data_IF_540218454578
#
_entry.id   IF_540218454578
#
_cell.length_a   1.000
_cell.length_b   1.000
_cell.length_c   1.000
_cell.angle_alpha   90.00
_cell.angle_beta   90.00
_cell.angle_gamma   90.00
#
_symmetry.space_group_name_H-M   'P 1'
#
loop_
_entity.id
_entity.type
_entity.pdbx_description
1 polymer ?
#
# COMPACT_ATOMS: atom_id res chain seq x y z
N UNK A 1 8.86 -11.51 16.75
CA UNK A 1 8.40 -11.13 18.07
C UNK A 1 7.12 -11.27 18.46
N UNK A 2 6.36 -11.99 18.93
CA UNK A 2 4.78 -12.09 18.88
C UNK A 2 3.80 -11.08 20.01
N UNK A 3 3.07 -10.55 19.67
CA UNK A 3 1.87 -9.64 20.38
C UNK A 3 0.66 -10.12 20.46
N UNK A 4 1.01 -9.99 21.63
CA UNK A 4 -1.24 -10.23 22.06
C UNK A 4 -1.92 -8.38 22.22
N UNK A 5 -2.86 -8.81 20.88
CA UNK A 5 -3.72 -7.81 20.87
C UNK A 5 -5.79 -8.54 20.28
N UNK A 6 -6.57 -8.16 21.68
CA UNK A 6 -7.68 -8.58 21.91
C UNK A 6 -7.69 -10.23 21.88
N UNK A 7 -7.01 -10.57 22.90
CA UNK A 7 -6.32 -11.90 22.55
C UNK A 7 -6.26 -13.10 21.67
N UNK A 8 -5.59 -12.38 20.63
CA UNK A 8 -5.21 -13.16 19.49
C UNK A 8 -3.70 -12.28 19.37
N UNK A 9 -2.97 -13.67 19.03
CA UNK A 9 -1.58 -13.54 18.67
C UNK A 9 -0.96 -13.10 17.30
N UNK A 10 -0.17 -12.08 17.16
CA UNK A 10 0.44 -11.42 15.84
C UNK A 10 2.34 -11.76 16.25
N UNK A 11 2.62 -12.39 14.69
CA UNK A 11 3.30 -12.14 14.56
C UNK A 11 4.57 -11.25 14.02
N UNK A 12 5.42 -10.83 14.20
CA UNK A 12 6.03 -9.57 13.48
C UNK A 12 6.49 -10.67 12.12
N UNK A 13 6.49 -10.01 10.68
CA UNK A 13 7.19 -10.22 9.74
C UNK A 13 7.56 -9.27 8.74
N UNK A 14 8.60 -9.43 7.61
CA UNK A 14 9.48 -8.56 7.36
C UNK A 14 8.69 -7.74 5.83
N UNK A 15 8.50 -6.32 6.25
CA UNK A 15 7.60 -5.58 6.11
C UNK A 15 7.45 -5.78 4.32
N UNK A 16 8.83 -5.65 3.69
CA UNK A 16 9.14 -5.31 2.09
C UNK A 16 8.41 -6.32 1.31
N UNK A 17 8.02 -7.19 1.69
CA UNK A 17 8.05 -8.38 0.89
C UNK A 17 6.19 -9.07 1.32
N UNK A 18 5.89 -8.21 2.15
CA UNK A 18 4.20 -9.10 2.83
C UNK A 18 3.43 -8.56 1.68
N UNK A 19 3.27 -8.55 1.00
CA UNK A 19 2.13 -8.10 -0.36
C UNK A 19 2.03 -9.82 -0.81
N UNK A 20 3.42 -10.49 -1.12
CA UNK A 20 3.22 -11.51 -2.03
C UNK A 20 2.38 -12.79 -1.06
N UNK A 21 2.28 -12.27 0.48
CA UNK A 21 0.86 -12.75 1.06
C UNK A 21 0.09 -12.38 1.72
N UNK A 22 0.10 -11.64 1.97
CA UNK A 22 -1.13 -10.66 2.50
C UNK A 22 -2.29 -10.02 1.63
N UNK A 23 -2.10 -10.17 0.21
CA UNK A 23 -2.61 -9.23 -0.63
C UNK A 23 -3.17 -10.08 -2.15
N UNK A 24 -4.22 -10.62 -2.30
CA UNK A 24 -4.39 -11.17 -3.91
C UNK A 24 -4.13 -10.35 -4.87
N UNK A 25 -2.89 -9.78 -5.32
CA UNK A 25 -2.54 -9.27 -6.37
C UNK A 25 -4.00 -8.94 -7.64
N UNK A 26 -4.16 -10.44 -7.94
CA UNK A 26 -5.58 -10.44 -9.16
C UNK A 26 -6.70 -9.63 -8.63
N UNK A 27 -7.26 -9.68 -7.45
CA UNK A 27 -8.42 -9.86 -6.95
C UNK A 27 -8.58 -8.55 -5.97
N UNK A 28 -7.58 -7.95 -5.54
CA UNK A 28 -7.43 -7.27 -4.66
C UNK A 28 -7.92 -7.33 -3.10
N UNK A 29 -7.79 -8.11 -2.37
CA UNK A 29 -8.59 -8.92 -1.58
C UNK A 29 -7.46 -9.02 -0.65
N UNK A 30 -7.32 -9.02 0.61
CA UNK A 30 -6.29 -9.12 1.90
C UNK A 30 -6.39 -10.48 1.81
N UNK A 31 -5.68 -11.08 1.95
CA UNK A 31 -5.50 -12.56 2.39
C UNK A 31 -5.81 -13.43 3.65
N UNK A 32 -4.80 -12.30 4.41
CA UNK A 32 -4.56 -12.78 5.94
C UNK A 32 -5.10 -11.64 6.82
N UNK A 33 -5.34 -11.88 8.15
CA UNK A 33 -5.92 -10.67 9.13
C UNK A 33 -4.39 -10.34 9.38
N UNK A 34 -3.95 -9.30 9.35
CA UNK A 34 -2.84 -8.57 9.90
C UNK A 34 -2.77 -6.96 10.34
N UNK A 35 -1.86 -6.62 10.78
CA UNK A 35 -1.58 -5.53 11.73
C UNK A 35 -0.69 -4.17 11.12
N UNK A 36 -0.72 -3.75 10.69
CA UNK A 36 0.13 -3.05 9.92
C UNK A 36 0.67 -1.44 11.14
N UNK A 37 1.50 -1.18 11.75
CA UNK A 37 1.91 0.01 12.52
C UNK A 37 2.39 0.78 11.71
N UNK A 38 2.08 1.69 11.85
CA UNK A 38 2.90 2.73 10.89
C UNK A 38 3.82 3.24 11.93
N UNK A 39 4.78 4.25 11.37
CA UNK A 39 6.15 4.65 11.97
C UNK A 39 5.57 6.15 12.86
N UNK A 40 4.28 6.44 13.07
CA UNK A 40 3.67 7.29 14.09
C UNK A 40 2.75 6.64 14.93
N UNK A 41 3.06 4.74 15.22
CA UNK A 41 2.45 4.07 16.14
C UNK A 41 0.77 3.51 15.69
N UNK A 42 0.36 4.40 14.90
CA UNK A 42 -1.18 3.54 14.53
C UNK A 42 -1.21 2.03 13.95
N UNK A 43 -2.31 1.57 14.63
CA UNK A 43 -2.26 0.09 14.26
C UNK A 43 -3.74 0.54 12.95
N UNK A 44 -3.03 -0.35 11.95
CA UNK A 44 -4.26 -0.21 10.71
C UNK A 44 -4.64 -2.23 10.60
N UNK A 45 -5.46 -2.32 11.20
CA UNK A 45 -6.11 -3.36 11.02
C UNK A 45 -6.49 -4.26 9.51
N UNK A 46 -6.27 -4.86 8.59
CA UNK A 46 -6.11 -5.76 7.67
C UNK A 46 -7.61 -6.63 7.96
N UNK A 47 -8.27 -7.14 7.52
CA UNK A 47 -9.51 -8.06 7.88
C UNK A 47 -9.51 -8.79 6.47
N UNK A 48 -8.98 -10.42 6.22
CA UNK A 48 -8.90 -11.19 5.62
C UNK A 48 -10.45 -11.45 4.71
N UNK A 49 -10.22 -10.84 3.42
CA UNK A 49 -11.55 -10.82 2.52
C UNK A 49 -11.98 -9.54 2.62
N UNK A 50 -11.46 -8.30 2.86
CA UNK A 50 -11.31 -7.03 2.70
C UNK A 50 -10.94 -6.96 1.64
N UNK A 51 -11.92 -6.00 0.17
CA UNK A 51 -11.62 -5.42 -0.59
C UNK A 51 -10.21 -4.13 -0.57
N UNK A 52 -9.26 -3.87 -1.34
CA UNK A 52 -8.19 -2.96 -1.40
C UNK A 52 -8.10 -3.06 -3.18
N UNK A 53 -7.62 -1.24 -3.16
CA UNK A 53 -7.30 -0.97 -4.50
C UNK A 53 -5.77 -1.10 -4.29
N UNK A 54 -5.47 -1.49 -5.63
CA UNK A 54 -4.19 -1.65 -5.81
C UNK A 54 -3.60 -0.79 -6.94
N UNK A 55 -2.66 0.33 -7.02
CA UNK A 55 -2.53 1.15 -7.86
C UNK A 55 -0.26 1.05 -7.74
N UNK A 56 -0.24 0.82 -9.03
CA UNK A 56 1.35 0.23 -9.25
C UNK A 56 1.37 1.69 -10.36
N UNK A 57 3.16 2.13 -10.14
CA UNK A 57 3.68 3.02 -10.21
C UNK A 57 4.92 2.39 -11.10
N UNK A 58 5.55 3.09 -12.32
CA UNK A 58 6.35 2.34 -12.99
C UNK A 58 6.96 3.31 -13.57
N UNK A 59 8.42 3.15 -13.70
CA UNK A 59 9.15 4.22 -14.44
C UNK A 59 10.37 4.16 -14.62
N UNK A 60 11.26 5.33 -14.91
CA UNK A 60 12.59 5.14 -14.50
C UNK A 60 13.43 5.78 -13.34
N UNK A 61 12.76 6.53 -12.67
CA UNK A 61 12.23 6.80 -11.09
C UNK A 61 11.14 6.81 -10.93
N UNK A 62 10.47 6.76 -9.75
CA UNK A 62 9.38 6.67 -9.26
C UNK A 62 10.02 7.34 -8.06
N UNK A 63 8.67 8.27 -7.59
CA UNK A 63 8.47 8.87 -6.28
C UNK A 63 7.52 9.05 -5.52
N UNK A 64 7.20 7.85 -5.04
CA UNK A 64 5.68 8.00 -4.00
C UNK A 64 5.46 9.23 -2.99
N UNK A 65 4.31 9.89 -3.69
CA UNK A 65 3.87 11.26 -2.72
C UNK A 65 3.05 10.93 -1.79
N UNK A 66 2.27 9.98 -1.23
CA UNK A 66 1.56 9.49 -0.47
C UNK A 66 2.53 8.54 1.21
N UNK A 67 1.81 8.66 2.00
CA UNK A 67 2.88 7.81 2.97
C UNK A 67 1.54 6.59 3.70
N UNK A 68 1.93 5.37 4.08
CA UNK A 68 1.02 4.78 4.89
C UNK A 68 0.66 5.60 6.31
N UNK A 69 -0.40 4.86 6.32
CA UNK A 69 -1.52 5.62 7.01
C UNK A 69 -2.33 7.26 6.98
N UNK A 70 -1.60 7.53 5.69
CA UNK A 70 -2.49 8.80 5.05
C UNK A 70 -3.58 8.55 4.50
N UNK A 71 -4.57 9.50 5.15
CA UNK A 71 -6.01 9.47 3.91
C UNK A 71 -5.88 10.39 3.35
N UNK A 72 -6.46 9.56 2.09
CA UNK A 72 -6.00 10.78 0.51
C UNK A 72 -8.09 10.62 0.25
N UNK A 73 -8.30 11.81 -0.60
CA UNK A 73 -9.18 11.80 -1.36
C UNK A 73 -9.09 11.45 -2.62
N UNK A 74 -10.29 10.99 -3.73
CA UNK A 74 -10.11 10.74 -5.17
C UNK A 74 -9.48 11.96 -5.89
N UNK A 75 -8.54 11.66 -6.82
CA UNK A 75 -8.16 12.67 -7.89
C UNK A 75 -6.84 12.53 -7.18
N UNK A 76 -6.22 12.37 -5.50
CA UNK A 76 -4.83 12.95 -4.95
C UNK A 76 -4.17 12.54 -5.88
N UNK A 77 -2.80 12.73 -6.57
CA UNK A 77 -1.56 12.45 -7.14
C UNK A 77 -0.85 11.39 -5.82
N UNK A 78 -0.62 10.37 -6.18
CA UNK A 78 -0.18 9.34 -5.07
C UNK A 78 1.38 8.96 -5.57
N UNK A 79 1.71 9.02 -6.99
CA UNK A 79 3.18 8.80 -7.37
C UNK A 79 3.40 9.75 -8.55
N UNK A 80 4.68 10.40 -8.71
CA UNK A 80 5.52 11.00 -9.73
C UNK A 80 6.40 10.21 -10.33
N UNK A 81 5.71 9.65 -11.81
CA UNK A 81 7.21 8.83 -12.49
C UNK A 81 7.93 9.50 -13.67
N UNK A 82 9.01 9.50 -13.22
CA UNK A 82 9.88 10.23 -14.09
C UNK A 82 9.83 8.88 -15.39
N UNK A 83 10.09 9.52 -16.72
CA UNK A 83 10.31 8.60 -17.55
C UNK A 83 11.91 8.44 -17.92
N UNK A 84 12.23 7.85 -18.96
CA UNK A 84 13.10 7.84 -19.98
C UNK A 84 13.53 9.14 -20.79
N UNK A 85 12.46 9.87 -20.87
CA UNK A 85 12.27 10.96 -21.99
C UNK A 85 11.87 12.42 -21.64
N UNK A 86 12.43 12.48 -19.85
CA UNK A 86 12.19 13.83 -19.15
C UNK A 86 11.23 14.39 -19.01
N UNK A 87 9.99 13.39 -18.87
CA UNK A 87 8.78 13.97 -19.03
C UNK A 87 8.34 13.15 -17.41
N UNK A 88 7.51 14.00 -16.64
CA UNK A 88 6.78 13.48 -15.41
C UNK A 88 5.58 13.07 -15.77
N UNK A 89 5.25 12.14 -15.30
CA UNK A 89 4.01 12.13 -14.90
C UNK A 89 3.19 11.46 -13.49
N UNK A 90 1.89 11.92 -13.49
CA UNK A 90 1.56 11.59 -12.09
C UNK A 90 0.53 10.38 -12.13
N UNK A 91 0.60 9.67 -11.14
CA UNK A 91 -0.22 8.30 -10.80
C UNK A 91 -1.56 9.30 -9.77
N UNK A 92 -2.90 9.30 -10.08
CA UNK A 92 -3.92 10.04 -9.38
C UNK A 92 -4.73 8.45 -8.61
N UNK A 93 -5.00 8.40 -7.68
CA UNK A 93 -6.30 7.69 -7.20
C UNK A 93 -7.31 8.28 -7.81
N UNK A 94 -8.06 7.15 -8.06
CA UNK A 94 -9.73 7.34 -8.30
C UNK A 94 -10.51 7.16 -7.23
N UNK A 95 -9.81 7.13 -6.10
CA UNK A 95 -10.73 6.36 -4.83
C UNK A 95 -10.00 7.24 -3.98
N UNK A 96 -11.18 7.41 -2.57
CA UNK A 96 -11.17 7.79 -1.26
C UNK A 96 -10.82 6.73 -0.30
N UNK A 97 -9.58 7.07 0.45
CA UNK A 97 -9.18 6.08 1.50
C UNK A 97 -7.97 6.06 2.16
N UNK A 98 -7.44 4.95 2.86
CA UNK A 98 -6.55 5.36 3.51
C UNK A 98 -5.47 4.25 2.90
N UNK A 99 -4.43 5.06 2.64
CA UNK A 99 -2.59 3.95 2.12
C UNK A 99 -2.27 2.94 3.77
N UNK A 100 -2.83 2.09 3.07
CA UNK A 100 -2.33 1.01 4.08
C UNK A 100 -0.51 0.20 3.51
N UNK A 101 -0.37 0.12 2.69
CA UNK A 101 1.17 -0.28 2.43
C UNK A 101 1.77 0.32 0.96
N UNK A 102 2.94 0.49 0.83
CA UNK A 102 3.82 0.82 0.04
C UNK A 102 4.74 0.09 -0.09
N UNK A 103 5.02 -0.65 -1.48
CA UNK A 103 6.35 -1.53 -1.20
C UNK A 103 7.05 -1.35 -2.83
N UNK A 104 8.18 -0.96 -3.19
CA UNK A 104 9.01 -1.07 -4.06
C UNK A 104 9.57 -2.69 -4.79
N UNK A 105 8.54 -3.25 -5.76
CA UNK A 105 8.61 -4.61 -6.27
C UNK A 105 9.93 -4.78 -7.11
N UNK A 106 10.23 -3.80 -7.97
CA UNK A 106 11.52 -3.63 -8.83
C UNK A 106 11.94 -2.78 -8.73
N UNK A 107 13.68 -2.91 -8.90
CA UNK A 107 14.53 -2.01 -8.89
C UNK A 107 14.59 -1.04 -9.64
N UNK A 108 14.89 -1.86 -11.50
CA UNK A 108 14.84 -1.30 -12.44
C UNK A 108 14.24 -1.89 -13.68
N UNK A 109 13.27 -1.33 -14.54
CA UNK A 109 12.66 0.37 -14.00
C UNK A 109 11.94 0.18 -12.48
N UNK A 110 12.08 1.46 -12.06
CA UNK A 110 11.35 1.41 -10.79
C UNK A 110 9.89 0.76 -10.76
N UNK A 111 9.51 0.21 -9.90
CA UNK A 111 8.27 -0.11 -9.93
C UNK A 111 7.67 -0.53 -8.28
N UNK A 112 6.45 0.70 -7.95
CA UNK A 112 6.40 0.42 -6.59
C UNK A 112 4.29 0.30 -6.45
N UNK A 113 4.28 -1.00 -5.81
CA UNK A 113 3.00 -1.38 -5.29
C UNK A 113 2.55 0.00 -4.36
N UNK A 114 1.39 0.32 -4.41
CA UNK A 114 0.57 1.26 -3.68
C UNK A 114 -0.52 0.45 -3.20
N UNK A 115 -0.84 0.28 -1.99
CA UNK A 115 -1.99 -0.39 -1.43
C UNK A 115 -3.17 1.11 -0.71
N UNK A 116 -4.76 0.79 -0.93
CA UNK A 116 -5.47 1.87 -0.58
C UNK A 116 -6.72 0.60 -0.03
N UNK A 117 -7.14 0.77 1.62
CA UNK A 117 -8.51 0.41 1.77
C UNK A 117 -9.96 1.90 1.44
N UNK A 118 -10.58 1.41 0.60
CA UNK A 118 -11.49 2.26 0.59
C UNK A 118 -12.08 2.87 1.38
N UNK A 119 -12.76 3.66 1.73
CA UNK A 119 -13.60 4.90 2.75
C UNK A 119 -15.00 3.90 2.68
N UNK A 120 -15.49 3.47 3.53
CA UNK A 120 -16.39 2.89 3.50
C UNK A 120 -17.84 3.88 3.94
N UNK A 121 -18.71 4.50 2.36
CA UNK A 121 -19.12 5.28 2.26
C UNK A 121 -20.59 5.10 3.30
#
# INVERSE_FOLDING_TARGET
QFKNIDGKIYVQEIYDDAYKWLIDLENGIIMRNSIIITPNGEYIFLKKGKRVYLFEAMGRIVVPLVKVGEKILSGRRIAAIFTGKREVRYLRSDSAGKIVYIAQIEIKPQRYLIVLIPRED
#
